data_IF_021343519135
#
_entry.id   IF_021343519135
#
_cell.length_a   1.000
_cell.length_b   1.000
_cell.length_c   1.000
_cell.angle_alpha   90.00
_cell.angle_beta   90.00
_cell.angle_gamma   90.00
#
_symmetry.space_group_name_H-M   'P 1'
#
loop_
_entity.id
_entity.type
_entity.pdbx_description
1 polymer ?
#
# COMPACT_ATOMS: atom_id res chain seq x y z
N UNK A 1 -6.92 24.36 3.97
CA UNK A 1 -5.93 25.09 3.30
C UNK A 1 -4.87 25.36 4.29
N UNK A 2 -4.20 24.33 4.85
CA UNK A 2 -3.04 24.39 5.64
C UNK A 2 -2.20 25.94 5.26
N UNK A 3 -1.16 25.85 5.99
CA UNK A 3 0.40 27.05 6.38
C UNK A 3 1.03 25.94 4.71
N UNK A 4 0.98 27.23 4.38
CA UNK A 4 1.78 26.30 3.08
C UNK A 4 3.76 26.15 3.24
N UNK A 5 4.16 26.45 4.19
CA UNK A 5 5.03 26.63 4.78
C UNK A 5 5.61 24.86 5.62
N UNK A 6 4.68 24.65 6.33
CA UNK A 6 4.66 23.35 6.84
C UNK A 6 4.63 22.26 6.20
N UNK A 7 4.28 22.17 4.44
CA UNK A 7 3.83 21.41 3.61
C UNK A 7 5.44 20.76 2.97
N UNK A 8 6.12 21.76 2.78
CA UNK A 8 7.48 20.85 2.04
C UNK A 8 8.51 19.86 2.67
N UNK A 9 8.57 19.83 4.28
CA UNK A 9 8.53 19.18 5.24
C UNK A 9 8.34 18.14 5.06
N UNK A 10 6.77 18.00 5.16
CA UNK A 10 5.66 16.84 4.72
C UNK A 10 6.68 15.56 3.40
N UNK A 11 6.92 16.39 2.33
CA UNK A 11 7.80 15.43 1.34
C UNK A 11 8.53 14.32 1.67
N UNK A 12 9.44 15.06 3.01
CA UNK A 12 10.29 14.14 3.33
C UNK A 12 10.21 12.87 4.31
N UNK A 13 8.91 13.58 5.40
CA UNK A 13 8.09 12.54 6.20
C UNK A 13 7.56 11.24 5.26
N UNK A 14 6.71 11.63 4.22
CA UNK A 14 6.04 10.53 3.59
C UNK A 14 7.50 9.93 2.81
N UNK A 15 8.45 10.35 2.56
CA UNK A 15 9.57 9.50 1.86
C UNK A 15 9.50 8.24 3.08
N UNK A 16 10.17 8.86 4.11
CA UNK A 16 10.35 8.16 5.13
C UNK A 16 9.54 7.03 5.44
N UNK A 17 8.23 7.28 5.60
CA UNK A 17 6.96 6.58 5.86
C UNK A 17 7.25 5.05 4.91
N UNK A 18 7.34 5.99 3.59
CA UNK A 18 7.32 4.80 2.67
C UNK A 18 8.23 3.52 2.72
N UNK A 19 9.65 4.19 3.03
CA UNK A 19 11.04 3.43 3.03
C UNK A 19 10.20 2.32 3.99
N UNK A 20 9.76 2.84 5.65
CA UNK A 20 9.78 2.06 6.27
C UNK A 20 8.76 1.11 5.90
N UNK A 21 8.02 1.48 5.18
CA UNK A 21 6.32 0.17 4.29
C UNK A 21 7.17 -0.56 3.60
N UNK A 22 8.13 -0.29 2.90
CA UNK A 22 8.80 -0.74 1.66
C UNK A 22 10.09 -1.60 2.33
N UNK A 23 10.84 -1.26 3.70
CA UNK A 23 11.84 -2.19 4.10
C UNK A 23 11.16 -3.29 5.05
N UNK A 24 9.61 -2.78 6.04
CA UNK A 24 9.46 -3.82 6.41
C UNK A 24 8.28 -5.18 5.70
N UNK A 25 8.27 -4.55 4.39
CA UNK A 25 7.71 -5.49 3.83
C UNK A 25 8.71 -6.49 2.74
N UNK A 26 9.54 -6.22 2.41
CA UNK A 26 10.84 -6.85 2.13
C UNK A 26 11.22 -7.65 3.39
N UNK A 27 11.39 -7.57 4.52
CA UNK A 27 11.69 -8.57 5.78
C UNK A 27 10.41 -9.21 5.91
N UNK A 28 9.16 -9.05 6.21
CA UNK A 28 8.26 -9.50 5.98
C UNK A 28 8.30 -10.85 5.30
N UNK A 29 8.94 -11.11 3.67
CA UNK A 29 8.76 -11.76 2.93
C UNK A 29 10.21 -12.74 3.59
N UNK A 30 11.02 -12.09 3.54
CA UNK A 30 12.14 -12.94 4.28
C UNK A 30 11.58 -13.86 5.37
N UNK A 31 11.02 -13.59 6.52
CA UNK A 31 10.64 -14.15 7.91
C UNK A 31 9.62 -15.47 7.47
N UNK A 32 8.53 -14.54 6.43
CA UNK A 32 7.07 -15.40 6.04
C UNK A 32 7.34 -17.40 6.41
N UNK A 33 8.52 -17.77 5.63
CA UNK A 33 8.94 -19.33 5.84
C UNK A 33 8.49 -19.41 7.22
N UNK A 34 9.82 -18.67 8.03
CA UNK A 34 9.31 -18.93 9.82
C UNK A 34 8.20 -18.50 10.63
N UNK A 35 7.49 -17.70 9.81
CA UNK A 35 5.86 -17.09 10.64
C UNK A 35 5.46 -18.29 10.16
N UNK A 36 4.81 -18.55 9.32
CA UNK A 36 4.24 -19.91 8.64
C UNK A 36 4.75 -21.20 9.89
N UNK A 37 5.37 -21.28 9.73
CA UNK A 37 6.03 -22.79 10.57
C UNK A 37 5.40 -22.48 12.01
N UNK A 38 5.66 -21.50 12.50
CA UNK A 38 5.05 -20.93 13.92
C UNK A 38 3.58 -20.77 13.91
N UNK A 39 3.34 -20.44 13.13
CA UNK A 39 2.00 -19.74 12.99
C UNK A 39 0.58 -21.67 12.87
N UNK A 40 1.71 -22.64 11.84
CA UNK A 40 1.24 -23.99 12.05
C UNK A 40 1.29 -25.07 13.40
N UNK A 41 2.44 -24.40 14.13
CA UNK A 41 2.73 -24.85 15.60
C UNK A 41 1.38 -24.20 16.38
N UNK A 42 1.24 -23.20 16.57
CA UNK A 42 0.00 -22.40 17.54
C UNK A 42 -1.42 -23.48 16.98
N UNK A 43 -1.73 -23.67 15.69
CA UNK A 43 -2.86 -24.39 15.02
C UNK A 43 -2.94 -25.65 15.88
N UNK A 44 -1.76 -26.25 15.65
CA UNK A 44 -1.67 -27.68 16.16
C UNK A 44 -1.42 -27.59 17.85
N UNK A 45 -1.16 -26.55 18.53
CA UNK A 45 -1.37 -26.37 19.95
C UNK A 45 -2.99 -26.44 20.27
N UNK A 46 -3.61 -25.38 19.41
CA UNK A 46 -5.22 -25.16 19.66
C UNK A 46 -5.70 -26.28 19.71
N UNK A 47 -5.66 -27.32 18.34
CA UNK A 47 -6.45 -28.35 18.24
C UNK A 47 -5.54 -29.62 19.14
N UNK A 48 -4.86 -29.09 19.49
CA UNK A 48 -4.19 -30.51 20.45
C UNK A 48 -4.97 -30.17 21.69
N UNK A 49 -5.11 -29.13 22.74
CA UNK A 49 -5.58 -28.67 23.93
C UNK A 49 -7.17 -28.78 23.46
N UNK A 50 -7.71 -28.81 22.63
CA UNK A 50 -9.50 -28.92 22.52
C UNK A 50 -9.79 -30.60 22.05
N UNK A 51 -8.09 -31.46 21.52
CA UNK A 51 -9.00 -32.58 21.78
C UNK A 51 -8.28 -33.53 23.14
N UNK A 52 -8.06 -32.60 24.02
CA UNK A 52 -7.28 -32.97 25.27
C UNK A 52 -5.74 -34.06 25.13
N UNK A 53 -5.11 -33.64 24.04
CA UNK A 53 -3.79 -34.09 23.76
C UNK A 53 -2.77 -32.79 23.80
N UNK A 54 -3.21 -32.15 25.11
CA UNK A 54 -2.21 -30.97 25.71
C UNK A 54 -0.64 -32.08 25.81
N UNK A 55 0.46 -30.72 25.84
CA UNK A 55 1.33 -30.81 26.62
C UNK A 55 1.50 -31.42 27.64
N UNK A 56 2.30 -32.69 28.10
CA UNK A 56 2.43 -32.69 29.37
C UNK A 56 3.90 -32.22 29.68
N UNK A 57 4.42 -31.16 29.03
CA UNK A 57 5.27 -30.27 29.44
C UNK A 57 4.61 -29.09 30.04
N UNK A 58 3.47 -28.75 29.94
CA UNK A 58 2.49 -27.63 30.62
C UNK A 58 1.54 -27.86 31.22
N UNK A 59 1.14 -29.08 31.19
CA UNK A 59 0.17 -29.86 32.37
C UNK A 59 0.14 -29.08 33.74
N UNK A 60 -1.14 -29.05 34.15
CA UNK A 60 -1.59 -28.12 35.29
C UNK A 60 -1.34 -29.04 36.22
N UNK A 61 -1.09 -30.41 36.19
CA UNK A 61 -0.48 -31.43 37.38
C UNK A 61 1.23 -31.55 37.46
N UNK A 62 2.22 -31.08 36.63
CA UNK A 62 3.75 -31.06 36.65
C UNK A 62 4.38 -30.64 35.27
N UNK A 63 5.81 -30.46 35.66
CA UNK A 63 6.94 -30.31 34.36
C UNK A 63 7.40 -31.52 34.34
N UNK A 64 8.40 -31.03 33.03
CA UNK A 64 9.27 -32.10 32.79
C UNK A 64 10.91 -31.53 32.54
N UNK A 65 11.51 -31.68 33.35
CA UNK A 65 12.30 -30.73 33.46
C UNK A 65 13.85 -31.54 33.44
N UNK A 66 15.04 -31.67 32.39
CA UNK A 66 15.92 -32.27 32.44
C UNK A 66 15.91 -33.66 32.28
N UNK A 67 14.54 -34.36 31.35
CA UNK A 67 14.21 -35.81 31.31
C UNK A 67 13.48 -36.06 32.58
N UNK A 68 13.32 -35.45 33.81
CA UNK A 68 12.28 -36.02 34.93
C UNK A 68 11.20 -34.89 35.15
N UNK A 69 10.09 -35.91 35.56
CA UNK A 69 9.09 -34.99 35.63
C UNK A 69 9.02 -34.69 36.88
N UNK A 70 8.51 -33.58 37.09
CA UNK A 70 8.19 -32.81 38.77
C UNK A 70 7.01 -32.73 38.50
N UNK A 71 5.98 -32.83 39.55
CA UNK A 71 4.54 -32.44 40.16
C UNK A 71 4.77 -30.93 40.62
N UNK A 72 4.05 -30.18 39.89
CA UNK A 72 3.63 -29.24 41.02
C UNK A 72 3.14 -28.85 42.59
N UNK A 73 3.78 -28.17 43.43
CA UNK A 73 3.35 -28.06 44.58
C UNK A 73 2.17 -28.58 44.87
N UNK A 74 1.34 -29.39 45.72
CA UNK A 74 -0.03 -29.34 46.18
C UNK A 74 -0.63 -30.51 45.33
N UNK A 75 -0.63 -31.43 44.00
CA UNK A 75 -1.28 -32.44 42.86
C UNK A 75 -0.54 -33.50 43.21
N UNK A 76 -1.50 -34.51 43.19
CA UNK A 76 -0.99 -36.08 43.00
C UNK A 76 0.10 -36.10 42.19
N UNK A 77 0.92 -36.90 42.32
CA UNK A 77 2.33 -37.20 41.25
C UNK A 77 2.23 -38.19 40.45
N UNK A 78 1.39 -38.83 39.80
CA UNK A 78 1.48 -39.73 38.81
C UNK A 78 2.54 -39.11 37.61
N UNK A 79 3.31 -39.95 37.38
CA UNK A 79 4.34 -39.38 35.68
C UNK A 79 3.41 -39.79 34.98
N UNK A 80 3.24 -39.78 33.63
CA UNK A 80 2.32 -40.38 32.63
C UNK A 80 2.96 -41.53 31.94
N UNK A 81 2.29 -42.40 31.54
CA UNK A 81 2.38 -43.44 31.05
C UNK A 81 3.22 -43.27 29.68
N UNK A 82 4.66 -43.82 29.44
CA UNK A 82 4.75 -43.71 28.12
C UNK A 82 4.83 -43.98 27.17
N UNK A 83 3.80 -44.99 26.91
CA UNK A 83 2.80 -45.70 25.90
C UNK A 83 1.68 -44.25 25.98
N UNK A 84 0.89 -43.62 27.04
CA UNK A 84 0.15 -42.68 26.10
C UNK A 84 0.89 -41.21 25.57
N UNK A 85 2.19 -41.03 25.79
CA UNK A 85 2.84 -40.44 25.20
C UNK A 85 2.96 -40.65 23.82
N UNK A 86 3.47 -41.43 23.62
CA UNK A 86 3.98 -42.02 22.43
C UNK A 86 2.49 -42.27 21.47
N UNK A 87 1.29 -42.61 22.08
CA UNK A 87 0.03 -42.60 21.14
C UNK A 87 -0.30 -40.96 20.95
N UNK A 88 0.12 -39.86 22.08
CA UNK A 88 -0.40 -38.74 21.65
C UNK A 88 0.68 -37.96 20.92
N UNK A 89 1.90 -38.51 20.68
CA UNK A 89 2.77 -37.67 19.66
C UNK A 89 2.09 -38.07 18.37
N UNK A 90 1.77 -39.34 18.08
CA UNK A 90 1.56 -39.50 16.90
C UNK A 90 0.25 -38.68 16.53
N UNK A 91 -0.42 -38.99 17.23
CA UNK A 91 -1.62 -38.06 16.86
C UNK A 91 -1.45 -36.82 16.26
N UNK A 92 -0.81 -36.22 16.97
CA UNK A 92 -0.32 -35.14 16.85
C UNK A 92 0.39 -34.48 15.30
N UNK A 93 1.10 -35.69 15.48
CA UNK A 93 1.99 -35.87 13.81
C UNK A 93 0.88 -35.65 13.12
N UNK A 94 -0.11 -36.51 13.21
CA UNK A 94 -1.46 -36.95 12.05
C UNK A 94 -2.15 -35.72 11.91
N UNK A 95 -2.09 -34.50 12.99
CA UNK A 95 -2.87 -33.55 12.83
C UNK A 95 -2.14 -32.43 11.83
N UNK A 96 -0.68 -32.36 12.20
CA UNK A 96 0.14 -31.73 11.16
C UNK A 96 0.61 -32.37 9.74
N UNK A 97 -0.18 -33.47 9.58
CA UNK A 97 -0.08 -34.03 8.22
C UNK A 97 -1.39 -33.85 7.84
N UNK A 98 -2.56 -33.79 8.35
CA UNK A 98 -3.48 -33.11 7.76
C UNK A 98 -3.81 -31.64 7.73
N UNK A 99 -3.23 -30.79 8.70
CA UNK A 99 -3.19 -29.35 8.63
C UNK A 99 -2.40 -28.94 7.34
N UNK A 100 -0.82 -29.56 7.17
CA UNK A 100 -0.30 -29.44 5.83
C UNK A 100 -0.60 -29.93 4.24
N UNK A 101 -1.90 -30.95 4.36
CA UNK A 101 -2.86 -31.08 2.87
C UNK A 101 -3.95 -30.48 3.14
N UNK A 102 -4.02 -29.54 4.04
CA UNK A 102 -5.50 -28.57 3.52
C UNK A 102 -6.94 -29.22 4.11
N UNK A 103 -6.84 -30.33 4.44
CA UNK A 103 -7.82 -30.97 4.89
C UNK A 103 -8.95 -30.44 5.89
N UNK A 104 -8.24 -29.36 6.53
CA UNK A 104 -9.12 -29.07 8.37
C UNK A 104 -9.21 -27.93 7.89
N UNK A 105 -9.22 -27.04 6.50
CA UNK A 105 -9.42 -26.02 6.26
C UNK A 105 -11.52 -24.80 7.05
N UNK A 106 -11.83 -25.65 7.10
CA UNK A 106 -13.36 -25.43 7.38
C UNK A 106 -13.55 -25.67 8.89
N UNK A 107 -12.68 -26.74 9.39
CA UNK A 107 -12.90 -26.86 11.03
C UNK A 107 -13.16 -25.07 11.58
N UNK A 108 -13.60 -24.68 12.53
CA UNK A 108 -13.72 -23.77 13.52
C UNK A 108 -12.25 -24.11 15.22
N UNK A 109 -11.55 -23.23 15.04
CA UNK A 109 -10.82 -23.13 16.34
C UNK A 109 -11.10 -22.65 17.51
N UNK A 110 -10.94 -22.54 18.79
CA UNK A 110 -10.65 -21.23 19.39
C UNK A 110 -9.13 -21.00 19.58
N UNK A 111 -8.78 -19.72 19.42
CA UNK A 111 -7.62 -19.30 19.29
C UNK A 111 -7.31 -17.67 20.19
N UNK A 112 -6.37 -17.90 20.90
CA UNK A 112 -5.97 -16.55 21.35
C UNK A 112 -5.19 -15.59 20.36
N UNK A 113 -6.29 -14.51 20.11
CA UNK A 113 -5.52 -13.67 18.89
C UNK A 113 -5.37 -11.95 19.84
N UNK A 114 -4.44 -11.13 19.03
CA UNK A 114 -4.06 -10.30 20.19
C UNK A 114 -5.00 -8.75 19.34
N UNK A 115 -5.47 -8.21 19.90
CA UNK A 115 -6.31 -7.27 19.93
C UNK A 115 -5.99 -6.25 19.38
N UNK A 116 -5.96 -6.02 18.11
CA UNK A 116 -5.63 -5.19 17.35
C UNK A 116 -6.52 -3.85 17.26
N UNK A 117 -7.95 -3.61 17.94
CA UNK A 117 -8.37 -2.22 17.70
C UNK A 117 -8.19 -1.45 19.69
N UNK A 118 -6.80 -1.09 18.81
CA UNK A 118 -6.34 0.49 20.00
C UNK A 118 -7.67 1.19 19.83
N UNK A 119 -8.63 1.62 21.04
CA UNK A 119 -9.40 2.69 20.96
C UNK A 119 -8.92 3.75 20.48
N UNK A 120 -9.48 4.31 20.00
CA UNK A 120 -9.36 5.42 19.72
C UNK A 120 -10.38 6.48 20.61
N UNK A 121 -9.63 6.62 21.63
CA UNK A 121 -10.69 8.10 22.33
C UNK A 121 -10.90 9.01 21.75
N UNK A 122 -12.07 9.33 20.71
CA UNK A 122 -12.30 10.54 20.91
C UNK A 122 -12.56 11.15 21.48
N UNK A 123 -11.78 12.23 21.97
CA UNK A 123 -12.39 13.57 22.55
C UNK A 123 -12.77 14.70 22.08
N UNK A 124 -14.16 14.65 22.71
CA UNK A 124 -14.51 15.69 21.72
C UNK A 124 -14.30 17.01 22.65
N UNK A 125 -13.72 18.05 22.42
CA UNK A 125 -13.02 19.39 22.11
C UNK A 125 -14.20 20.35 22.12
N UNK A 126 -14.21 21.24 22.42
CA UNK A 126 -15.49 22.19 22.50
C UNK A 126 -15.45 23.42 21.12
N UNK A 127 -14.46 22.84 20.41
CA UNK A 127 -13.49 23.80 19.55
C UNK A 127 -13.84 22.84 17.74
N UNK A 128 -14.43 21.53 17.88
CA UNK A 128 -14.40 21.00 16.29
C UNK A 128 -13.74 19.63 16.61
N UNK A 129 -13.85 18.52 15.59
CA UNK A 129 -13.26 17.33 15.20
C UNK A 129 -11.65 17.30 15.12
N UNK A 130 -10.84 17.73 15.39
CA UNK A 130 -9.57 17.41 15.41
C UNK A 130 -9.44 16.12 16.21
N UNK A 131 -9.00 15.19 15.82
CA UNK A 131 -8.65 13.80 15.92
C UNK A 131 -7.31 13.92 16.64
N UNK A 132 -7.24 14.26 17.19
CA UNK A 132 -5.87 14.29 18.30
C UNK A 132 -5.83 12.66 18.58
N UNK A 133 -5.03 12.15 17.81
CA UNK A 133 -4.08 10.98 18.09
C UNK A 133 -3.16 11.04 19.42
N UNK A 134 -3.86 11.01 20.76
CA UNK A 134 -3.26 11.05 21.96
C UNK A 134 -2.97 10.11 22.09
N UNK A 135 -1.94 9.27 22.46
CA UNK A 135 -0.80 8.32 21.91
C UNK A 135 -1.29 7.62 23.60
N UNK A 136 -2.40 6.48 23.30
CA UNK A 136 -2.72 6.35 24.88
C UNK A 136 -1.94 5.26 25.34
N UNK A 137 -0.52 4.84 24.97
CA UNK A 137 0.48 4.14 25.14
C UNK A 137 1.31 5.18 26.18
N UNK A 138 1.64 6.48 25.77
CA UNK A 138 2.19 7.28 26.31
C UNK A 138 1.33 7.90 28.15
N UNK A 139 0.18 7.74 27.90
CA UNK A 139 -0.89 8.01 28.88
C UNK A 139 -0.80 7.02 29.66
N UNK A 140 -0.73 5.69 29.19
CA UNK A 140 -0.56 4.27 29.92
C UNK A 140 0.48 3.79 30.80
N UNK A 141 1.46 4.25 30.07
CA UNK A 141 3.19 4.51 30.83
C UNK A 141 2.82 5.72 31.97
N UNK A 142 2.57 6.77 31.63
CA UNK A 142 2.15 7.75 32.85
C UNK A 142 1.24 7.10 34.41
N UNK A 143 0.49 6.35 33.97
CA UNK A 143 -0.34 5.93 34.95
C UNK A 143 0.30 4.25 35.59
N UNK A 144 1.30 4.05 35.37
CA UNK A 144 2.04 2.96 36.08
C UNK A 144 1.41 1.39 35.70
N UNK A 145 0.79 1.04 34.54
CA UNK A 145 0.16 -0.27 34.49
C UNK A 145 0.74 -0.69 32.82
N UNK A 146 1.47 -1.33 33.23
CA UNK A 146 2.12 -2.15 31.76
C UNK A 146 1.37 -2.53 31.02
N UNK A 147 1.68 -2.29 29.78
CA UNK A 147 0.65 -2.73 28.67
C UNK A 147 0.19 -4.38 28.36
N UNK A 148 -0.65 -4.87 29.24
CA UNK A 148 -1.13 -6.50 28.79
C UNK A 148 -1.62 -6.30 27.89
N UNK A 149 -0.57 -7.17 26.96
CA UNK A 149 -1.13 -7.58 25.45
C UNK A 149 -2.75 -8.36 25.94
N UNK A 150 -3.54 -7.40 25.58
CA UNK A 150 -4.69 -7.91 25.18
C UNK A 150 -5.07 -8.77 24.77
N UNK A 151 -5.12 -10.19 24.59
CA UNK A 151 -5.25 -11.27 23.87
C UNK A 151 -6.76 -11.59 24.21
N UNK A 152 -8.05 -11.75 22.86
CA UNK A 152 -9.00 -12.45 23.15
C UNK A 152 -8.93 -13.50 22.14
N UNK A 153 -9.59 -14.22 23.10
CA UNK A 153 -10.37 -15.92 22.45
C UNK A 153 -11.23 -15.47 21.56
N UNK A 154 -11.23 -15.84 20.14
CA UNK A 154 -11.51 -15.75 18.80
C UNK A 154 -12.18 -16.95 18.31
N UNK A 155 -13.27 -17.48 18.04
CA UNK A 155 -13.61 -18.90 17.30
C UNK A 155 -13.15 -18.53 15.78
N UNK A 156 -12.74 -19.07 14.99
CA UNK A 156 -12.19 -19.09 13.71
C UNK A 156 -11.88 -20.25 12.81
N UNK A 157 -12.23 -20.32 11.76
CA UNK A 157 -11.69 -21.18 10.70
C UNK A 157 -10.43 -21.66 10.44
N UNK A 158 -9.61 -22.53 10.65
CA UNK A 158 -8.26 -22.76 10.27
C UNK A 158 -8.13 -21.82 9.41
N UNK A 159 -8.48 -21.73 8.23
CA UNK A 159 -8.40 -21.11 7.25
C UNK A 159 -7.57 -19.38 7.53
N UNK A 160 -8.62 -18.80 8.30
CA UNK A 160 -8.79 -17.46 8.66
C UNK A 160 -7.85 -17.42 9.75
N UNK A 161 -8.07 -18.57 10.76
CA UNK A 161 -6.59 -18.66 11.94
C UNK A 161 -5.11 -18.63 11.23
N UNK A 162 -5.08 -19.29 10.19
CA UNK A 162 -3.72 -19.53 9.47
C UNK A 162 -3.03 -17.70 9.26
N UNK A 163 -4.00 -17.25 8.70
CA UNK A 163 -3.55 -16.01 7.62
C UNK A 163 -3.54 -15.03 9.05
N UNK A 164 -4.18 -14.82 10.27
CA UNK A 164 -3.71 -14.00 11.08
C UNK A 164 -3.07 -14.84 11.91
N UNK A 165 -2.57 -15.41 12.08
CA UNK A 165 -1.91 -15.88 13.39
C UNK A 165 -0.23 -16.02 12.19
N UNK A 166 -0.09 -15.79 10.68
CA UNK A 166 1.03 -15.72 10.22
C UNK A 166 1.30 -14.50 10.28
N UNK A 167 0.47 -13.49 10.07
CA UNK A 167 1.24 -11.97 10.30
C UNK A 167 1.30 -11.69 11.36
N UNK A 168 0.61 -12.20 12.82
CA UNK A 168 1.06 -12.08 13.62
C UNK A 168 2.49 -12.61 14.56
N UNK A 169 2.80 -13.70 14.22
CA UNK A 169 4.19 -14.05 14.41
C UNK A 169 5.34 -13.60 12.70
N UNK A 170 4.98 -12.99 11.99
CA UNK A 170 5.79 -12.36 11.27
C UNK A 170 6.12 -10.91 12.28
N UNK A 171 5.28 -10.36 12.68
CA UNK A 171 5.11 -9.28 13.35
C UNK A 171 6.07 -9.48 14.18
N UNK A 172 6.50 -10.19 15.00
CA UNK A 172 7.14 -10.72 16.42
C UNK A 172 8.14 -11.15 15.56
N UNK A 173 8.84 -11.58 14.55
CA UNK A 173 10.13 -11.88 14.34
C UNK A 173 10.73 -10.91 13.15
N UNK A 174 9.59 -9.71 13.27
CA UNK A 174 10.39 -8.02 12.74
C UNK A 174 11.30 -7.22 14.14
N UNK A 175 12.34 -7.27 13.52
CA UNK A 175 13.27 -6.26 14.32
C UNK A 175 12.69 -4.42 13.90
N UNK A 176 12.01 -4.18 15.16
CA UNK A 176 11.46 -2.82 14.33
C UNK A 176 12.64 -1.41 14.34
N UNK A 177 13.19 -1.78 15.31
CA UNK A 177 14.34 -0.57 15.21
C UNK A 177 15.38 -0.91 14.55
N UNK A 178 15.82 -2.50 13.71
CA UNK A 178 16.60 -2.62 12.41
C UNK A 178 15.53 -2.16 11.27
N UNK A 179 14.39 -2.48 10.99
CA UNK A 179 13.42 -1.56 9.76
C UNK A 179 13.93 -0.23 9.42
N UNK A 180 13.39 0.45 11.35
CA UNK A 180 13.83 1.92 11.30
C UNK A 180 14.93 2.54 10.94
N UNK A 181 15.83 1.67 11.45
CA UNK A 181 17.53 2.29 10.92
C UNK A 181 17.73 1.84 9.38
N UNK A 182 16.89 0.93 8.56
CA UNK A 182 17.42 0.94 7.66
C UNK A 182 16.50 1.36 6.89
N UNK A 183 15.18 1.70 7.43
CA UNK A 183 14.30 3.34 6.15
C UNK A 183 14.76 4.26 6.30
N UNK A 184 15.63 4.35 7.51
CA UNK A 184 16.00 6.11 7.76
C UNK A 184 17.36 6.19 6.58
N UNK A 185 17.99 4.79 6.42
CA UNK A 185 19.10 5.18 5.84
C UNK A 185 19.20 5.12 4.26
N UNK A 186 18.22 4.35 3.75
CA UNK A 186 17.90 4.44 2.41
C UNK A 186 17.08 5.27 2.09
N UNK A 187 16.12 5.92 2.77
CA UNK A 187 15.45 7.38 2.69
C UNK A 187 16.02 8.08 2.49
N UNK A 188 17.82 8.47 2.94
CA UNK A 188 18.68 9.70 3.19
C UNK A 188 19.51 9.20 1.86
N UNK A 189 19.92 8.02 1.67
CA UNK A 189 21.08 7.62 0.47
C UNK A 189 20.69 7.46 -1.09
N UNK A 190 19.41 7.00 -1.32
CA UNK A 190 18.45 6.27 -1.60
C UNK A 190 16.89 6.67 -2.67
N UNK A 191 17.30 7.89 -1.48
CA UNK A 191 15.32 8.24 -1.91
C UNK A 191 15.55 9.55 -2.71
N UNK A 192 13.88 9.07 -3.53
CA UNK A 192 13.62 10.16 -4.61
C UNK A 192 12.26 10.74 -4.36
N UNK A 193 12.58 12.17 -4.20
CA UNK A 193 11.48 13.30 -4.17
C UNK A 193 11.09 13.51 -5.48
N UNK A 194 9.74 13.46 -5.73
CA UNK A 194 9.32 13.99 -7.45
C UNK A 194 8.50 14.83 -6.81
N UNK A 195 8.41 16.41 -7.73
CA UNK A 195 7.54 17.84 -7.28
C UNK A 195 6.72 18.00 -8.41
N UNK A 196 5.50 17.27 -8.47
CA UNK A 196 4.89 17.88 -9.67
C UNK A 196 4.24 19.57 -9.72
N UNK A 197 4.18 20.06 -11.10
CA UNK A 197 3.67 21.59 -10.98
C UNK A 197 4.49 22.20 -10.89
N UNK A 198 5.81 22.59 -10.19
CA UNK A 198 6.32 23.20 -9.91
C UNK A 198 6.00 24.82 -10.42
N UNK A 199 5.88 24.67 -12.01
CA UNK A 199 5.77 25.71 -12.53
C UNK A 199 4.05 27.07 -11.81
N UNK A 200 3.34 26.17 -10.55
CA UNK A 200 2.51 26.78 -9.76
C UNK A 200 3.06 27.71 -8.77
N UNK A 201 4.04 27.75 -8.55
CA UNK A 201 4.39 28.00 -7.62
C UNK A 201 5.35 29.16 -8.06
N UNK A 202 5.41 29.69 -9.46
CA UNK A 202 6.54 30.69 -9.95
C UNK A 202 5.54 32.01 -9.66
N UNK A 203 6.31 32.88 -9.27
CA UNK A 203 5.19 34.28 -9.17
C UNK A 203 5.10 35.31 -10.12
N UNK A 204 4.31 35.83 -10.63
CA UNK A 204 4.45 36.65 -11.87
C UNK A 204 4.69 38.37 -11.55
N UNK A 205 5.24 38.78 -10.39
CA UNK A 205 6.00 39.77 -10.19
C UNK A 205 5.08 41.04 -9.67
N UNK A 206 3.91 40.73 -9.33
CA UNK A 206 2.93 41.60 -8.64
C UNK A 206 3.26 42.58 -7.19
N UNK A 207 3.50 43.37 -7.00
CA UNK A 207 3.59 43.87 -5.52
C UNK A 207 2.74 43.39 -4.54
N UNK A 208 1.78 42.16 -4.18
CA UNK A 208 0.29 42.70 -3.20
C UNK A 208 -0.03 41.59 -3.20
N UNK A 209 -0.21 40.47 -2.42
CA UNK A 209 -1.00 39.24 -2.19
C UNK A 209 -0.46 38.24 -2.55
N UNK A 210 -1.10 36.81 -3.05
CA UNK A 210 -0.56 36.02 -3.13
C UNK A 210 1.01 35.71 -4.01
N UNK A 211 1.56 36.34 -4.54
CA UNK A 211 2.80 36.07 -5.12
C UNK A 211 4.23 36.36 -3.85
N UNK A 212 3.51 36.64 -2.86
CA UNK A 212 4.40 36.90 -1.56
C UNK A 212 4.48 34.89 -1.30
N UNK A 213 3.15 34.63 -1.03
CA UNK A 213 3.60 33.46 -0.59
C UNK A 213 3.87 32.11 -1.62
N UNK A 214 4.19 32.36 -2.82
CA UNK A 214 4.10 31.40 -3.86
C UNK A 214 6.25 31.55 -4.31
N UNK A 215 6.41 32.65 -3.36
CA UNK A 215 8.38 32.69 -3.27
C UNK A 215 8.56 32.37 -1.66
N UNK A 216 7.59 32.35 -0.61
CA UNK A 216 7.89 31.61 0.52
C UNK A 216 7.73 30.38 0.20
N UNK A 217 6.80 29.18 -0.85
CA UNK A 217 6.83 28.42 -1.17
C UNK A 217 8.12 27.61 -1.62
N UNK A 218 8.91 28.85 -2.63
CA UNK A 218 9.91 27.95 -3.12
C UNK A 218 11.14 28.04 -2.48
N UNK A 219 11.40 29.57 -1.32
CA UNK A 219 12.58 29.23 -0.15
C UNK A 219 12.28 28.16 0.65
N UNK A 220 10.87 27.82 0.66
CA UNK A 220 10.50 26.64 2.13
C UNK A 220 11.66 25.07 1.16
N UNK A 221 11.31 25.20 -0.34
CA UNK A 221 11.61 23.83 -1.06
C UNK A 221 12.55 24.00 -1.45
N UNK A 222 13.36 25.16 -1.44
CA UNK A 222 14.89 25.44 -1.57
C UNK A 222 15.72 24.72 0.22
N UNK A 223 15.01 25.27 1.13
CA UNK A 223 15.82 24.65 2.22
C UNK A 223 16.02 22.98 2.32
N UNK A 224 15.10 22.17 1.65
CA UNK A 224 15.19 21.21 1.91
C UNK A 224 15.69 20.27 0.71
N UNK A 225 15.63 21.16 -0.54
CA UNK A 225 16.45 20.86 -1.93
C UNK A 225 18.05 20.73 -1.60
N UNK A 226 18.57 21.99 -0.40
CA UNK A 226 19.71 22.25 0.00
C UNK A 226 20.32 21.25 0.85
N UNK A 227 19.33 20.81 1.63
CA UNK A 227 19.75 20.21 2.75
C UNK A 227 19.77 20.65 3.92
N UNK A 228 18.73 19.64 4.46
CA UNK A 228 18.08 19.88 5.89
C UNK A 228 17.91 19.01 6.82
N UNK A 229 18.31 19.12 7.91
CA UNK A 229 17.85 17.96 9.11
C UNK A 229 15.88 18.50 8.90
N UNK A 230 15.15 16.73 8.82
CA UNK A 230 13.81 16.69 9.28
C UNK A 230 13.76 15.59 10.23
N UNK A 231 12.78 16.44 11.23
CA UNK A 231 11.90 15.76 12.00
C UNK A 231 11.08 14.66 11.71
N UNK A 232 11.10 12.95 11.72
CA UNK A 232 10.29 12.26 11.51
C UNK A 232 10.13 11.25 12.80
N UNK A 233 8.77 10.75 12.71
CA UNK A 233 8.29 10.14 13.88
C UNK A 233 9.50 8.57 14.22
N UNK A 234 10.12 8.45 13.27
CA UNK A 234 11.27 7.25 12.96
C UNK A 234 12.84 7.68 13.34
N UNK A 235 12.70 9.28 13.46
CA UNK A 235 14.45 9.66 13.51
C UNK A 235 14.58 11.24 12.79
N UNK A 236 15.66 11.39 12.88
CA UNK A 236 16.16 12.52 12.28
C UNK A 236 16.62 11.86 10.56
N UNK A 237 16.38 12.55 9.59
CA UNK A 237 16.75 12.68 8.46
C UNK A 237 17.09 13.76 7.51
N UNK A 238 18.10 13.30 7.15
CA UNK A 238 19.09 14.86 6.32
C UNK A 238 18.71 14.82 4.83
N UNK A 239 18.03 15.38 4.25
CA UNK A 239 18.01 15.70 2.48
C UNK A 239 18.84 15.44 1.69
N UNK A 240 20.10 15.39 2.42
CA UNK A 240 21.50 16.04 1.22
C UNK A 240 21.79 15.00 0.07
N UNK A 241 21.47 13.75 0.42
CA UNK A 241 21.64 13.20 -0.99
C UNK A 241 20.29 12.57 -1.28
N UNK A 242 19.40 12.78 -1.07
CA UNK A 242 18.22 12.64 -1.86
C UNK A 242 18.12 13.12 -3.14
N UNK A 243 17.79 12.62 -3.95
CA UNK A 243 17.06 13.09 -6.04
C UNK A 243 15.69 13.87 -5.85
N UNK A 244 16.01 14.91 -5.98
CA UNK A 244 14.83 15.82 -6.60
C UNK A 244 14.17 15.72 -8.08
N UNK A 245 13.41 15.54 -8.12
CA UNK A 245 12.84 15.88 -9.76
C UNK A 245 11.64 16.74 -9.47
N UNK A 246 11.74 17.03 -10.61
CA UNK A 246 10.67 18.61 -10.66
C UNK A 246 10.30 18.38 -12.16
N UNK A 247 8.97 18.30 -12.36
CA UNK A 247 7.63 18.76 -13.63
C UNK A 247 7.30 19.87 -13.50
N UNK A 248 7.16 20.64 -14.39
CA UNK A 248 5.92 21.69 -14.56
C UNK A 248 6.12 21.43 -16.31
N UNK A 249 4.72 22.25 -16.95
CA UNK A 249 4.14 22.35 -18.17
C UNK A 249 4.84 23.78 -18.25
N UNK A 250 5.10 24.73 -17.56
CA UNK A 250 5.77 26.34 -18.28
C UNK A 250 5.15 26.93 -19.09
N UNK A 251 3.80 26.74 -19.07
CA UNK A 251 2.70 26.94 -20.73
C UNK A 251 2.70 28.61 -20.17
N UNK A 252 2.70 29.32 -19.16
CA UNK A 252 2.47 30.95 -18.88
C UNK A 252 3.99 31.92 -18.50
N UNK A 253 4.90 30.69 -17.74
CA UNK A 253 6.11 31.10 -17.32
C UNK A 253 7.30 30.24 -17.76
N UNK A 254 8.23 30.88 -17.78
CA UNK A 254 9.64 30.25 -17.75
C UNK A 254 10.57 29.63 -16.25
N UNK A 255 11.21 28.10 -16.89
CA UNK A 255 11.73 27.94 -15.48
C UNK A 255 12.55 28.51 -15.22
N UNK A 256 13.43 29.99 -15.81
CA UNK A 256 13.81 31.06 -15.75
C UNK A 256 13.40 31.95 -14.84
N UNK A 257 12.09 31.96 -14.22
CA UNK A 257 11.02 32.68 -13.66
C UNK A 257 11.26 32.23 -12.01
N UNK A 258 11.54 30.64 -11.48
CA UNK A 258 11.97 30.35 -10.27
C UNK A 258 13.02 31.47 -9.87
N UNK A 259 13.04 31.39 -8.65
CA UNK A 259 14.12 32.10 -7.93
C UNK A 259 15.78 31.65 -8.14
N UNK A 260 16.84 32.29 -8.38
CA UNK A 260 17.82 31.89 -9.06
C UNK A 260 18.44 30.56 -8.24
N UNK A 261 18.50 30.85 -6.87
CA UNK A 261 18.91 29.99 -5.85
C UNK A 261 18.55 28.27 -6.33
N UNK A 262 16.58 28.20 -6.33
CA UNK A 262 16.18 26.89 -6.88
C UNK A 262 16.32 26.63 -8.20
N UNK A 263 17.00 27.49 -9.39
CA UNK A 263 17.24 27.05 -10.91
C UNK A 263 18.91 26.41 -10.09
N UNK A 264 19.57 27.27 -9.62
CA UNK A 264 21.31 26.79 -9.43
C UNK A 264 20.80 24.72 -8.81
N UNK A 265 19.72 24.42 -8.08
CA UNK A 265 19.70 23.05 -7.51
C UNK A 265 19.25 22.31 -8.57
N UNK A 266 18.31 22.95 -9.56
CA UNK A 266 18.10 21.92 -10.95
C UNK A 266 18.69 22.24 -11.76
N UNK A 267 20.12 22.05 -12.11
CA UNK A 267 20.95 22.01 -13.42
C UNK A 267 20.57 21.50 -14.70
N UNK A 268 19.79 20.34 -14.36
CA UNK A 268 19.58 19.16 -15.34
C UNK A 268 18.49 19.91 -15.86
N UNK A 269 18.02 19.99 -17.25
CA UNK A 269 16.78 20.28 -17.99
C UNK A 269 16.54 19.54 -18.57
N UNK A 270 15.43 19.03 -19.19
CA UNK A 270 14.66 17.87 -19.94
C UNK A 270 13.72 18.40 -20.58
N UNK A 271 13.48 18.45 -21.85
CA UNK A 271 12.11 18.54 -22.37
C UNK A 271 11.62 17.44 -22.92
N UNK A 272 10.64 17.13 -22.56
CA UNK A 272 9.75 15.98 -22.88
C UNK A 272 9.06 16.53 -24.56
N UNK A 273 9.24 15.39 -25.32
CA UNK A 273 8.12 15.68 -26.68
C UNK A 273 6.85 15.18 -26.35
N UNK A 274 6.03 15.78 -27.36
CA UNK A 274 4.69 14.85 -27.69
C UNK A 274 4.42 13.90 -28.02
N UNK A 275 3.48 12.81 -27.64
CA UNK A 275 3.19 11.86 -27.98
C UNK A 275 3.20 11.65 -29.35
N UNK A 276 3.72 10.21 -29.76
CA UNK A 276 3.93 10.34 -31.45
C UNK A 276 2.65 8.99 -31.09
N UNK A 277 1.79 8.35 -32.11
CA UNK A 277 0.92 7.27 -32.49
C UNK A 277 1.38 6.31 -31.84
N UNK A 278 2.46 5.78 -32.67
CA UNK A 278 3.34 5.10 -31.98
C UNK A 278 3.56 4.64 -30.30
N UNK A 279 3.72 5.76 -29.47
CA UNK A 279 3.56 5.86 -28.16
C UNK A 279 2.18 5.40 -27.37
N UNK A 280 1.10 6.13 -28.24
CA UNK A 280 -0.05 5.65 -27.79
C UNK A 280 -0.08 4.34 -27.52
N UNK A 281 -0.23 3.94 -28.76
CA UNK A 281 0.05 2.27 -29.21
C UNK A 281 0.57 1.08 -28.06
N UNK A 282 1.90 1.86 -27.73
CA UNK A 282 3.01 1.26 -26.51
C UNK A 282 2.40 1.11 -25.19
N UNK A 283 1.72 2.60 -24.62
CA UNK A 283 1.14 2.51 -23.57
C UNK A 283 0.04 2.32 -23.24
N UNK A 284 -1.11 1.67 -24.67
CA UNK A 284 -1.87 0.98 -24.18
C UNK A 284 -1.93 -0.85 -24.30
N UNK A 285 -1.05 -1.38 -24.07
CA UNK A 285 -0.71 -2.51 -24.67
C UNK A 285 0.99 -3.21 -23.84
N UNK A 286 1.75 -2.14 -23.50
CA UNK A 286 3.20 -2.83 -22.88
C UNK A 286 2.84 -2.82 -21.01
N UNK A 287 2.15 -1.83 -20.41
CA UNK A 287 2.45 -1.73 -19.28
C UNK A 287 2.07 -2.29 -18.55
N UNK A 288 2.34 -3.40 -17.30
CA UNK A 288 1.49 -4.10 -16.42
C UNK A 288 -0.42 -3.90 -16.29
N UNK A 289 -0.55 -2.36 -16.10
CA UNK A 289 -1.45 -1.65 -15.50
C UNK A 289 -1.83 -0.78 -16.99
N UNK A 290 -1.37 -1.56 -17.95
CA UNK A 290 -2.33 -0.87 -19.47
C UNK A 290 -3.54 -0.36 -19.35
N UNK A 291 -4.45 0.70 -19.69
CA UNK A 291 -5.51 0.90 -19.66
C UNK A 291 -6.78 -0.29 -20.12
N UNK A 292 -5.94 -1.09 -21.75
CA UNK A 292 -6.76 -2.17 -21.88
C UNK A 292 -6.65 -3.31 -21.02
N UNK A 293 -5.55 -3.39 -19.84
CA UNK A 293 -5.85 -4.70 -19.38
C UNK A 293 -7.08 -4.35 -18.19
N UNK A 294 -6.97 -2.62 -17.70
CA UNK A 294 -7.64 -2.78 -16.52
C UNK A 294 -9.34 -2.66 -16.90
N UNK A 295 -10.04 -2.45 -18.31
CA UNK A 295 -10.92 -2.54 -18.51
C UNK A 295 -11.04 -3.69 -18.65
N UNK A 296 -10.06 -4.85 -19.19
CA UNK A 296 -10.60 -6.39 -19.40
C UNK A 296 -10.91 -6.78 -18.29
N UNK A 297 -10.02 -6.49 -16.84
CA UNK A 297 -10.50 -6.94 -15.51
C UNK A 297 -11.46 -6.42 -15.14
N UNK A 298 -11.94 -4.96 -15.53
CA UNK A 298 -13.65 -4.62 -15.14
C UNK A 298 -14.29 -5.09 -15.53
N UNK A 299 -14.24 -5.72 -16.95
CA UNK A 299 -15.58 -6.64 -17.12
C UNK A 299 -15.91 -7.77 -17.07
N UNK A 300 -14.38 -8.59 -16.51
CA UNK A 300 -14.24 -9.60 -15.85
C UNK A 300 -15.22 -9.69 -14.58
N UNK A 301 -15.39 -8.90 -13.98
CA UNK A 301 -16.26 -8.63 -12.74
C UNK A 301 -17.97 -8.77 -13.02
N UNK A 302 -17.83 -8.60 -13.98
CA UNK A 302 -19.64 -8.92 -14.38
C UNK A 302 -19.56 -10.24 -15.25
N UNK A 303 -18.50 -10.81 -15.60
CA UNK A 303 -18.55 -12.35 -16.50
C UNK A 303 -18.79 -11.62 -17.62
N UNK A 304 -18.34 -11.02 -18.31
CA UNK A 304 -18.16 -10.37 -19.66
C UNK A 304 -16.46 -10.58 -20.30
N UNK A 305 -16.62 -11.42 -20.89
CA UNK A 305 -15.05 -11.08 -21.69
C UNK A 305 -14.88 -10.27 -22.71
N UNK A 306 -14.06 -9.08 -22.36
CA UNK A 306 -13.71 -8.26 -22.96
C UNK A 306 -12.48 -8.50 -24.18
N UNK A 307 -12.18 -8.26 -25.26
CA UNK A 307 -10.80 -8.37 -25.85
C UNK A 307 -10.71 -7.32 -26.64
N UNK A 308 -9.17 -6.67 -26.94
CA UNK A 308 -8.58 -5.57 -27.49
C UNK A 308 -8.00 -6.12 -29.14
N UNK A 309 -8.55 -6.03 -29.86
CA UNK A 309 -7.78 -6.51 -31.48
C UNK A 309 -6.19 -5.56 -31.43
N UNK A 310 -5.81 -5.75 -32.16
CA UNK A 310 -4.44 -4.91 -32.76
C UNK A 310 -5.04 -3.86 -33.45
N UNK A 311 -5.83 -3.66 -34.56
CA UNK A 311 -6.44 -2.65 -35.53
C UNK A 311 -7.15 -2.23 -34.81
N UNK A 312 -8.03 -2.30 -33.39
CA UNK A 312 -8.86 -1.41 -32.48
C UNK A 312 -7.75 -0.67 -31.41
N UNK A 313 -6.57 -1.31 -31.13
CA UNK A 313 -5.94 -0.32 -30.16
C UNK A 313 -5.31 0.68 -31.12
N UNK A 314 -4.76 0.21 -32.45
CA UNK A 314 -4.17 1.30 -33.28
C UNK A 314 -5.15 2.38 -34.08
N UNK A 315 -6.41 2.46 -33.81
CA UNK A 315 -7.16 2.87 -34.14
C UNK A 315 -7.65 3.81 -32.95
N UNK A 316 -7.93 3.65 -31.68
CA UNK A 316 -7.88 3.94 -30.62
C UNK A 316 -6.35 5.46 -30.64
N UNK A 317 -5.79 4.61 -30.84
CA UNK A 317 -4.33 5.66 -30.76
C UNK A 317 -4.37 6.94 -31.68
N UNK A 318 -4.30 6.32 -33.13
CA UNK A 318 -5.12 6.96 -33.64
C UNK A 318 -6.00 8.38 -33.36
N UNK A 319 -6.88 8.03 -33.17
CA UNK A 319 -7.36 9.08 -32.35
C UNK A 319 -7.22 10.00 -31.40
N UNK A 320 -6.73 9.71 -30.56
CA UNK A 320 -6.47 9.94 -29.17
C UNK A 320 -5.04 10.95 -29.80
N UNK A 321 -4.01 10.48 -30.90
CA UNK A 321 -3.28 11.75 -31.38
C UNK A 321 -3.13 12.73 -32.18
N UNK A 322 -4.77 12.35 -32.61
CA UNK A 322 -5.24 13.58 -33.40
C UNK A 322 -5.96 14.20 -32.56
N UNK A 323 -6.76 13.88 -31.93
CA UNK A 323 -7.56 14.79 -30.66
C UNK A 323 -6.54 15.56 -29.97
N UNK A 324 -5.34 15.72 -29.76
CA UNK A 324 -4.23 15.74 -28.85
C UNK A 324 -3.46 17.10 -29.63
N UNK A 325 -3.75 16.57 -31.19
CA UNK A 325 -2.49 18.00 -32.24
C UNK A 325 -4.18 18.67 -32.69
N UNK A 326 -5.46 18.82 -32.37
CA UNK A 326 -6.97 19.45 -32.93
C UNK A 326 -7.15 20.21 -31.56
N UNK A 327 -7.05 19.65 -30.66
CA UNK A 327 -7.56 20.45 -29.09
C UNK A 327 -5.74 20.88 -28.59
N UNK A 328 -5.91 20.74 -27.20
CA UNK A 328 -5.24 21.25 -26.05
C UNK A 328 -4.27 19.49 -25.70
N UNK A 329 -3.42 19.39 -25.71
CA UNK A 329 -2.15 18.38 -25.68
C UNK A 329 -2.39 17.89 -24.09
N UNK A 330 -3.10 16.85 -23.61
CA UNK A 330 -2.81 16.39 -22.58
C UNK A 330 -1.88 15.23 -22.56
N UNK A 331 -1.27 14.44 -23.18
CA UNK A 331 -0.35 13.79 -23.24
C UNK A 331 -1.69 12.60 -23.36
N UNK A 332 -1.00 11.17 -22.80
CA UNK A 332 -1.82 9.84 -22.02
C UNK A 332 -3.18 9.91 -21.84
N UNK A 333 -3.36 11.31 -20.88
CA UNK A 333 -4.74 11.09 -20.02
C UNK A 333 -5.79 11.31 -21.48
N UNK A 334 -5.56 11.79 -22.42
CA UNK A 334 -6.37 11.84 -23.44
C UNK A 334 -7.58 10.04 -24.03
N UNK A 335 -6.16 9.50 -23.94
CA UNK A 335 -6.15 7.72 -24.04
C UNK A 335 -7.30 7.33 -23.16
N UNK A 336 -7.17 7.64 -22.10
CA UNK A 336 -8.60 6.98 -20.70
C UNK A 336 -9.75 8.27 -21.33
N UNK A 337 -10.00 8.92 -21.67
CA UNK A 337 -11.25 9.71 -21.90
C UNK A 337 -11.68 9.26 -23.43
N UNK A 338 -11.04 8.43 -23.85
CA UNK A 338 -11.41 7.86 -25.32
C UNK A 338 -12.09 6.66 -24.95
N UNK A 339 -10.85 5.65 -24.19
CA UNK A 339 -11.51 4.32 -24.17
C UNK A 339 -12.72 5.00 -23.05
N UNK A 340 -12.51 5.67 -22.37
CA UNK A 340 -14.16 5.65 -21.06
C UNK A 340 -15.05 5.63 -22.50
N UNK A 341 -15.24 7.18 -23.35
CA UNK A 341 -16.45 6.99 -24.38
C UNK A 341 -16.47 6.22 -24.84
N UNK A 342 -15.64 5.13 -25.75
CA UNK A 342 -15.52 4.37 -26.46
C UNK A 342 -16.83 3.13 -25.93
N UNK A 343 -15.96 2.91 -24.63
CA UNK A 343 -16.87 1.72 -23.90
C UNK A 343 -18.01 2.01 -23.12
N UNK A 344 -18.11 2.93 -22.99
CA UNK A 344 -19.25 3.76 -21.91
C UNK A 344 -21.00 3.07 -21.95
N UNK A 345 -21.40 3.13 -23.25
CA UNK A 345 -22.74 1.94 -23.38
C UNK A 345 -22.19 0.23 -22.84
N UNK A 346 -21.45 0.04 -23.47
CA UNK A 346 -20.91 -1.71 -22.93
C UNK A 346 -20.40 -1.58 -21.46
N UNK A 347 -20.06 -0.62 -21.21
CA UNK A 347 -19.74 -0.62 -19.28
C UNK A 347 -21.04 -0.68 -18.61
N UNK A 348 -22.21 0.26 -19.36
CA UNK A 348 -23.48 0.51 -18.21
C UNK A 348 -24.16 -0.88 -19.05
N UNK A 349 -24.31 -1.67 -19.74
CA UNK A 349 -24.74 -2.79 -20.38
C UNK A 349 -23.93 -4.25 -19.77
N UNK A 350 -22.81 -3.80 -19.04
CA UNK A 350 -22.08 -5.20 -18.96
C UNK A 350 -23.03 -5.95 -17.77
N UNK A 351 -23.61 -5.46 -16.69
CA UNK A 351 -24.42 -6.42 -15.83
C UNK A 351 -25.49 -7.06 -16.52
N UNK A 352 -25.72 -6.72 -17.58
CA UNK A 352 -26.92 -7.19 -18.47
C UNK A 352 -26.50 -8.42 -18.87
N UNK A 353 -24.74 -8.71 -19.63
CA UNK A 353 -24.29 -9.57 -20.94
C UNK A 353 -23.85 -10.20 -20.24
N UNK A 354 -24.01 -10.76 -19.12
CA UNK A 354 -23.18 -11.72 -18.82
C UNK A 354 -23.24 -13.42 -19.59
N UNK A 355 -21.45 -13.32 -19.76
CA UNK A 355 -21.04 -14.54 -20.12
C UNK A 355 -21.44 -14.34 -21.94
N UNK A 356 -21.19 -13.17 -22.19
CA UNK A 356 -20.82 -12.77 -23.51
C UNK A 356 -19.62 -12.51 -23.60
N UNK A 357 -19.03 -12.59 -24.70
CA UNK A 357 -17.66 -12.19 -25.61
C UNK A 357 -17.83 -10.85 -26.44
N UNK A 358 -17.63 -9.78 -25.94
CA UNK A 358 -17.39 -8.61 -26.67
C UNK A 358 -15.89 -8.13 -27.41
N UNK A 359 -15.56 -7.85 -28.67
CA UNK A 359 -14.19 -7.55 -28.83
C UNK A 359 -14.23 -6.17 -29.94
N UNK A 360 -13.24 -5.39 -29.06
CA UNK A 360 -12.91 -3.76 -29.36
C UNK A 360 -12.33 -4.01 -30.67
N UNK A 361 -12.79 -4.17 -32.09
CA UNK A 361 -12.45 -4.19 -33.08
C UNK A 361 -11.88 -2.35 -33.59
N UNK A 362 -11.15 -2.56 -34.84
CA UNK A 362 -11.49 -1.31 -35.34
C UNK A 362 -12.67 -0.98 -35.71
N UNK A 363 -13.68 -1.49 -36.58
CA UNK A 363 -15.08 -0.66 -36.89
C UNK A 363 -16.27 -0.26 -35.64
N UNK A 364 -16.12 -1.29 -34.39
CA UNK A 364 -16.74 -0.94 -33.08
C UNK A 364 -16.03 0.54 -32.90
N UNK A 365 -14.57 0.67 -32.59
CA UNK A 365 -14.23 2.07 -32.59
C UNK A 365 -14.33 3.41 -33.02
N UNK A 366 -14.46 2.93 -34.70
CA UNK A 366 -14.98 3.91 -35.33
C UNK A 366 -16.79 4.15 -35.52
N UNK A 367 -17.47 2.94 -35.24
CA UNK A 367 -18.91 3.39 -34.89
C UNK A 367 -18.96 4.10 -33.49
N UNK A 368 -18.53 3.70 -32.89
CA UNK A 368 -18.54 4.55 -31.18
C UNK A 368 -17.71 5.88 -31.26
N UNK A 369 -16.67 6.66 -32.35
CA UNK A 369 -16.13 7.44 -31.77
C UNK A 369 -16.31 8.36 -33.33
N UNK A 370 -16.57 7.53 -34.09
CA UNK A 370 -16.15 8.03 -35.24
C UNK A 370 -16.43 9.79 -35.71
N UNK A 371 -17.00 10.11 -35.68
CA UNK A 371 -17.12 11.84 -35.77
C UNK A 371 -16.48 12.24 -34.41
N UNK A 372 -16.23 11.90 -33.63
CA UNK A 372 -15.68 12.61 -32.63
C UNK A 372 -14.57 13.36 -32.33
N UNK A 373 -13.28 12.96 -33.59
CA UNK A 373 -12.30 13.19 -33.61
C UNK A 373 -12.20 15.12 -33.99
N UNK A 374 -13.38 15.59 -34.16
CA UNK A 374 -13.41 16.96 -34.35
C UNK A 374 -14.72 17.51 -33.46
N UNK A 375 -14.71 16.75 -32.33
CA UNK A 375 -15.91 17.57 -31.32
C UNK A 375 -15.08 18.17 -30.07
N UNK A 376 -15.44 19.11 -29.64
CA UNK A 376 -15.12 19.87 -28.24
C UNK A 376 -15.62 19.07 -27.15
N UNK A 377 -16.52 18.05 -27.23
CA UNK A 377 -16.91 16.81 -26.84
C UNK A 377 -15.78 15.81 -25.75
N UNK A 378 -15.27 15.80 -26.51
CA UNK A 378 -14.34 14.84 -25.89
C UNK A 378 -13.27 15.53 -24.54
N UNK A 379 -13.68 16.61 -24.29
CA UNK A 379 -13.15 17.55 -22.75
C UNK A 379 -14.33 17.31 -22.17
N UNK A 380 -13.47 16.70 -20.80
CA UNK A 380 -14.06 16.60 -19.93
C UNK A 380 -14.62 17.73 -18.91
N UNK A 381 -15.84 16.91 -18.39
CA UNK A 381 -16.50 18.81 -17.35
C UNK A 381 -15.45 18.70 -16.54
N UNK A 382 -15.48 20.20 -16.67
CA UNK A 382 -14.62 20.85 -15.48
C UNK A 382 -15.60 21.10 -14.31
N UNK A 383 -15.52 19.38 -13.19
CA UNK A 383 -16.24 19.70 -12.41
C UNK A 383 -15.63 20.73 -11.15
#
# INVERSE_FOLDING_TARGET
VGDPGRDVEALVRDLVDAAVQLVRAETATEVAGKAATAAEARIVRALADELGLADYHDSAAGVMEGGLWRPRPGMAATPPNPADLAERDLARERLRQDLAARKLETRTIDIEVRDSKTPTLSVMGPQGNETMGIDTQALQELWGRAPGNKTKVRKLTIGEAREILQEEEADKLLDQDAICQEALDRAQNDGIIFVDEIDKIVSSGGSDGPDVSREGVQRDLLSVVEGCAVYTRYGHVRSDHMLFLAAGAFHFHKPSELIPELQGRFPVRVALQSLTEADFVRILTEPKNALTRQYVALFQTEQVELSFTQEGVQKLAAIAFKANKTTQDIGARRLMTILEKCLEDLSFEASERHGQKIVVDGKLVEQRLGDAGDDADLIPYRL
#
